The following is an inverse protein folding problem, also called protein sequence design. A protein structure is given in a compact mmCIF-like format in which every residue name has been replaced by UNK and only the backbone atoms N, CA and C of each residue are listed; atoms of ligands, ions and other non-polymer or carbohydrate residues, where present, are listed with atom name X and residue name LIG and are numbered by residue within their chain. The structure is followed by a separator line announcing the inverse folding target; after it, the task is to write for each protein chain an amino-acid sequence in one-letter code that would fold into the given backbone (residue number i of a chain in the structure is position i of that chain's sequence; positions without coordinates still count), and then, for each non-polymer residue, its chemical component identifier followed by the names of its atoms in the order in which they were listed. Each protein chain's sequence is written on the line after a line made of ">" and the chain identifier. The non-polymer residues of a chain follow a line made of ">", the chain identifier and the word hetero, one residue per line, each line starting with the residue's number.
data_IF_041337258273
#
_entry.id   IF_041337258273
#
_cell.length_a   1.000
_cell.length_b   1.000
_cell.length_c   1.000
_cell.angle_alpha   90.00
_cell.angle_beta   90.00
_cell.angle_gamma   90.00
#
_symmetry.space_group_name_H-M   'P 1'
#
loop_
_entity.id
_entity.type
_entity.pdbx_description
1 polymer ?
#
# COMPACT_ATOMS: atom_id res chain seq x y z
N UNK A 1 17.70 30.42 -10.00
CA UNK A 1 17.60 29.11 -10.71
C UNK A 1 15.79 29.22 -11.25
N UNK A 2 15.80 28.41 -12.72
CA UNK A 2 14.59 29.15 -13.23
C UNK A 2 14.24 27.17 -13.27
N UNK A 3 13.00 26.97 -12.97
CA UNK A 3 12.38 25.40 -13.53
C UNK A 3 11.91 25.74 -14.66
N UNK A 4 12.09 24.24 -15.03
CA UNK A 4 11.50 24.31 -16.58
C UNK A 4 9.77 23.88 -16.71
N UNK A 5 9.26 23.79 -17.43
CA UNK A 5 7.99 23.55 -17.75
C UNK A 5 7.11 22.24 -16.82
N UNK A 6 8.37 21.43 -17.20
CA UNK A 6 7.90 19.84 -16.57
C UNK A 6 8.06 19.88 -15.41
N UNK A 7 9.07 20.15 -14.56
CA UNK A 7 9.20 20.62 -13.05
C UNK A 7 8.52 21.28 -12.18
N UNK A 8 7.62 22.30 -12.82
CA UNK A 8 6.65 23.32 -12.33
C UNK A 8 5.38 22.36 -12.60
N UNK A 9 5.10 21.65 -13.28
CA UNK A 9 4.17 20.47 -13.99
C UNK A 9 4.22 19.22 -12.62
N UNK A 10 5.45 19.09 -11.96
CA UNK A 10 5.32 18.13 -11.59
C UNK A 10 4.99 18.89 -9.87
N UNK A 11 5.73 19.98 -9.35
CA UNK A 11 5.67 20.52 -8.42
C UNK A 11 4.23 20.92 -8.04
N UNK A 12 3.54 21.09 -8.98
CA UNK A 12 2.21 21.35 -8.94
C UNK A 12 0.93 20.31 -8.50
N UNK A 13 1.74 19.23 -9.28
CA UNK A 13 0.87 17.89 -9.02
C UNK A 13 1.02 17.15 -7.42
N UNK A 14 2.74 17.15 -7.17
CA UNK A 14 2.89 16.81 -5.67
C UNK A 14 1.93 17.55 -4.92
N UNK A 15 2.09 19.26 -4.64
CA UNK A 15 1.72 20.03 -4.14
C UNK A 15 -0.13 19.78 -3.43
N UNK A 16 -0.57 19.51 -4.86
CA UNK A 16 -1.98 19.06 -4.99
C UNK A 16 -2.13 17.45 -4.32
N UNK A 17 -1.31 16.68 -4.15
CA UNK A 17 -1.51 15.11 -3.61
C UNK A 17 -1.17 15.12 -2.06
N UNK A 18 -0.17 16.68 -1.89
CA UNK A 18 0.20 17.21 -0.38
C UNK A 18 -0.93 17.55 0.05
N UNK A 19 -2.24 18.51 -0.47
CA UNK A 19 -3.00 19.04 -0.17
C UNK A 19 -4.24 18.02 0.07
N UNK A 20 -4.59 17.23 -0.94
CA UNK A 20 -5.59 16.16 -1.06
C UNK A 20 -5.48 15.25 0.62
N UNK A 21 -3.58 15.23 0.75
CA UNK A 21 -3.95 13.87 1.70
C UNK A 21 -3.49 14.72 3.51
N UNK A 22 -3.81 15.73 3.35
CA UNK A 22 -4.15 17.08 4.49
C UNK A 22 -3.03 17.60 5.19
N UNK A 23 -1.48 17.18 4.24
CA UNK A 23 -0.52 17.36 4.88
C UNK A 23 -0.21 19.18 4.77
N UNK A 24 -0.20 19.41 4.07
CA UNK A 24 -0.13 21.10 3.69
C UNK A 24 -2.00 21.63 3.07
N UNK A 25 -1.86 22.49 3.40
CA UNK A 25 -3.06 23.18 3.48
C UNK A 25 -3.20 24.99 2.46
N UNK A 26 -4.02 25.39 1.99
CA UNK A 26 -4.28 26.97 1.68
C UNK A 26 -4.42 27.94 3.01
N UNK A 27 -4.04 28.80 3.20
CA UNK A 27 -3.98 29.54 4.58
C UNK A 27 -4.87 30.76 3.82
N UNK A 28 -5.53 31.07 3.00
CA UNK A 28 -6.73 31.99 2.39
C UNK A 28 -5.80 33.45 2.57
N UNK A 29 -5.15 33.68 2.95
CA UNK A 29 -4.40 35.01 3.53
C UNK A 29 -4.50 35.98 2.46
N UNK A 30 -3.84 35.33 1.04
CA UNK A 30 -3.99 36.63 0.16
C UNK A 30 -5.88 36.06 -0.69
N UNK A 31 -6.42 36.86 -0.82
CA UNK A 31 -7.59 36.72 -1.55
C UNK A 31 -7.73 37.14 -2.80
N UNK A 32 -6.27 37.53 -3.31
CA UNK A 32 -5.71 37.43 -4.58
C UNK A 32 -5.29 36.42 -5.66
N UNK A 33 -4.72 35.58 -4.65
CA UNK A 33 -4.19 34.63 -5.50
C UNK A 33 -3.91 33.30 -3.95
N UNK A 34 -4.92 32.61 -3.43
CA UNK A 34 -5.26 32.10 -2.04
C UNK A 34 -4.57 30.50 -2.56
N UNK A 35 -4.27 30.41 -3.62
CA UNK A 35 -3.78 28.64 -4.19
C UNK A 35 -1.92 29.43 -3.69
N UNK A 36 -1.50 30.20 -4.12
CA UNK A 36 0.27 30.36 -4.03
C UNK A 36 0.06 30.50 -2.75
N UNK A 37 -0.40 30.27 -1.55
CA UNK A 37 -0.33 30.35 0.20
C UNK A 37 -0.19 29.00 0.91
N UNK A 38 0.59 28.30 0.67
CA UNK A 38 0.31 26.90 1.38
C UNK A 38 1.11 27.01 2.77
N UNK A 39 0.82 26.02 3.69
CA UNK A 39 1.17 26.19 4.87
C UNK A 39 1.45 24.67 5.23
N UNK A 40 2.56 24.17 5.71
CA UNK A 40 2.94 22.69 6.19
C UNK A 40 1.95 22.55 7.91
N UNK A 41 0.78 21.70 7.59
CA UNK A 41 0.00 21.13 8.96
C UNK A 41 0.79 20.35 9.68
N UNK A 42 0.21 20.06 10.85
CA UNK A 42 1.00 19.21 11.77
C UNK A 42 1.44 18.01 11.73
N UNK A 43 0.41 17.17 10.75
CA UNK A 43 0.45 15.86 9.95
C UNK A 43 1.55 16.25 9.10
N UNK A 44 1.44 17.33 8.25
CA UNK A 44 2.96 17.36 7.29
C UNK A 44 4.18 17.59 8.14
N UNK A 45 4.69 18.02 9.08
CA UNK A 45 5.46 18.09 9.84
C UNK A 45 6.08 17.20 10.55
N UNK A 46 4.88 16.40 10.96
CA UNK A 46 5.33 14.77 11.34
C UNK A 46 5.84 14.02 10.27
N UNK A 47 5.09 13.77 9.35
CA UNK A 47 5.15 13.42 7.72
C UNK A 47 6.82 13.54 7.51
N UNK A 48 6.88 14.68 7.70
CA UNK A 48 7.75 15.04 7.14
C UNK A 48 9.21 14.74 8.12
N UNK A 49 8.98 14.69 9.81
CA UNK A 49 10.23 14.17 10.36
C UNK A 49 10.42 13.38 10.40
N UNK A 50 9.28 12.30 10.11
CA UNK A 50 9.15 10.73 10.01
C UNK A 50 10.09 10.13 8.49
N UNK A 51 9.80 11.27 7.42
CA UNK A 51 10.19 10.75 6.34
C UNK A 51 9.31 9.90 5.55
N UNK A 52 8.03 9.80 5.57
CA UNK A 52 7.29 8.98 4.82
C UNK A 52 6.00 10.02 5.41
N UNK A 53 5.01 9.70 4.38
CA UNK A 53 3.64 10.18 3.82
C UNK A 53 2.82 10.02 5.36
N UNK A 54 2.77 8.57 5.45
CA UNK A 54 1.83 8.02 6.51
C UNK A 54 2.86 7.14 6.67
N UNK A 55 2.11 6.26 8.35
CA UNK A 55 2.86 4.80 8.94
C UNK A 55 3.19 3.95 8.88
N UNK A 56 2.11 3.92 7.49
CA UNK A 56 2.18 2.55 6.95
C UNK A 56 3.69 2.65 5.59
N UNK A 57 3.40 3.58 4.95
CA UNK A 57 4.78 3.99 4.14
C UNK A 57 5.93 4.02 5.20
N UNK A 58 5.93 4.35 6.20
CA UNK A 58 7.14 4.23 6.96
C UNK A 58 7.59 2.71 7.60
N UNK A 59 6.35 2.25 7.78
CA UNK A 59 6.35 0.40 7.89
C UNK A 59 6.83 -0.61 6.36
N UNK A 60 6.51 -0.33 5.49
CA UNK A 60 6.51 -0.48 4.34
C UNK A 60 8.23 -0.05 3.99
N UNK A 61 8.41 0.92 3.58
CA UNK A 61 10.06 1.71 3.92
C UNK A 61 11.23 1.02 4.76
N UNK A 62 10.77 0.53 5.70
CA UNK A 62 11.63 -0.24 6.94
C UNK A 62 11.81 -1.48 6.31
N UNK A 63 10.97 -2.15 5.68
CA UNK A 63 11.25 -3.80 4.91
C UNK A 63 11.43 -3.03 3.34
N UNK A 64 11.25 -2.28 2.89
CA UNK A 64 11.81 -1.81 1.22
C UNK A 64 11.80 -0.89 0.94
N UNK A 65 12.11 0.32 0.40
CA UNK A 65 11.70 1.36 0.20
C UNK A 65 11.15 0.89 -1.18
N UNK A 66 11.20 0.18 -2.17
CA UNK A 66 11.03 -0.05 -3.27
C UNK A 66 9.14 -0.40 -3.39
N UNK A 67 8.40 -0.66 -1.59
CA UNK A 67 7.53 -1.13 -1.34
C UNK A 67 6.47 0.18 -1.59
N UNK A 68 6.84 1.19 -1.11
CA UNK A 68 6.63 2.22 -1.49
C UNK A 68 6.37 2.94 -2.08
N UNK A 69 6.96 2.72 -3.41
CA UNK A 69 6.83 3.21 -5.10
C UNK A 69 5.73 1.88 -5.31
N UNK A 70 5.66 0.59 -5.33
CA UNK A 70 4.49 0.05 -5.54
C UNK A 70 3.28 0.28 -5.12
N UNK A 71 3.57 0.99 -4.24
CA UNK A 71 2.19 1.28 -3.18
C UNK A 71 1.44 2.46 -3.97
N UNK A 72 2.19 3.79 -4.24
CA UNK A 72 2.19 4.63 -4.65
C UNK A 72 1.86 4.41 -6.20
N UNK A 73 2.58 3.56 -6.80
CA UNK A 73 2.40 2.99 -7.87
C UNK A 73 0.80 2.29 -8.48
N UNK A 74 0.48 1.89 -7.39
CA UNK A 74 -0.64 1.14 -7.55
C UNK A 74 -1.72 2.20 -7.35
N UNK A 75 -1.47 3.24 -6.13
CA UNK A 75 -3.11 4.28 -6.39
C UNK A 75 -2.69 5.36 -7.21
N UNK A 76 -1.52 5.45 -7.71
CA UNK A 76 -1.59 6.34 -8.97
C UNK A 76 -2.17 5.80 -10.19
N UNK A 77 -2.02 4.62 -10.36
CA UNK A 77 -2.56 3.85 -11.84
C UNK A 77 -4.00 3.94 -11.36
N UNK A 78 -4.94 3.56 -10.07
CA UNK A 78 -6.48 3.34 -9.97
C UNK A 78 -6.87 5.30 -9.74
N UNK A 79 -5.61 6.34 -9.75
CA UNK A 79 -6.99 7.22 -9.91
C UNK A 79 -6.40 7.97 -11.11
N UNK A 80 -5.73 7.42 -12.13
CA UNK A 80 -5.56 7.82 -13.56
C UNK A 80 -7.31 7.14 -14.54
N UNK A 81 -7.41 7.83 -15.25
CA UNK A 81 -8.29 7.86 -16.37
C UNK A 81 -7.50 7.02 -17.79
N UNK A 82 -6.31 7.10 -17.99
CA UNK A 82 -5.79 6.42 -18.95
C UNK A 82 -6.31 5.09 -19.06
N UNK A 83 -6.33 4.59 -20.37
CA UNK A 83 -6.62 2.88 -20.83
C UNK A 83 -5.88 2.16 -19.95
N UNK A 84 -6.13 1.04 -19.51
CA UNK A 84 -5.92 -0.04 -18.68
C UNK A 84 -5.07 0.35 -17.29
N UNK A 85 -5.18 1.47 -16.79
CA UNK A 85 -4.72 1.49 -15.35
C UNK A 85 -5.70 0.95 -14.37
N UNK A 86 -6.56 0.73 -14.30
CA UNK A 86 -7.17 -0.07 -13.17
C UNK A 86 -6.16 -1.53 -13.20
N UNK A 87 -5.89 -2.40 -14.61
CA UNK A 87 -4.96 -3.24 -14.70
C UNK A 87 -3.86 -3.25 -14.17
N UNK A 88 -2.83 -2.43 -14.19
CA UNK A 88 -1.92 -1.81 -13.63
C UNK A 88 -1.57 -1.44 -12.42
N UNK A 89 -3.14 -0.58 -11.43
CA UNK A 89 -3.16 -0.51 -10.48
C UNK A 89 -3.43 -1.97 -10.21
N UNK A 90 -4.00 -2.89 -9.99
CA UNK A 90 -4.26 -4.16 -9.40
C UNK A 90 -3.18 -4.94 -9.77
N UNK A 91 -1.94 -5.35 -10.91
CA UNK A 91 -1.17 -5.72 -11.00
C UNK A 91 -0.18 -5.45 -9.88
N UNK A 92 -0.06 -4.22 -9.99
CA UNK A 92 1.06 -2.95 -8.70
C UNK A 92 0.70 -3.81 -7.14
N UNK A 93 -0.63 -3.94 -7.04
CA UNK A 93 -0.90 -4.34 -5.47
C UNK A 93 -1.24 -5.23 -5.43
N UNK A 94 -1.08 -6.13 -6.48
CA UNK A 94 -1.20 -7.93 -5.93
C UNK A 94 0.67 -7.85 -5.65
N UNK A 95 1.59 -7.15 -6.82
CA UNK A 95 2.75 -7.34 -6.42
C UNK A 95 3.58 -6.79 -4.95
N UNK A 96 3.10 -5.73 -5.22
CA UNK A 96 3.43 -5.08 -3.58
C UNK A 96 2.96 -6.32 -2.19
N UNK A 97 1.81 -7.29 -2.42
CA UNK A 97 1.09 -7.68 -1.40
C UNK A 97 2.34 -9.28 -1.10
N UNK A 98 2.96 -9.63 -2.33
CA UNK A 98 3.32 -11.04 -2.92
C UNK A 98 4.73 -10.36 -1.97
N UNK A 99 5.43 -9.51 -2.56
CA UNK A 99 6.46 -8.82 -2.22
C UNK A 99 6.99 -8.97 -0.64
N UNK A 100 5.77 -7.86 0.15
CA UNK A 100 5.51 -7.74 1.31
C UNK A 100 5.93 -8.84 2.14
N UNK A 101 4.39 -10.01 1.52
CA UNK A 101 4.84 -11.22 2.58
C UNK A 101 5.86 -12.02 2.21
N UNK A 102 7.04 -12.47 1.29
CA UNK A 102 7.89 -12.77 1.16
C UNK A 102 9.05 -12.57 2.18
N UNK A 103 8.99 -10.72 2.26
CA UNK A 103 9.95 -10.37 2.90
C UNK A 103 9.52 -10.77 4.49
N UNK A 104 8.70 -10.95 5.10
CA UNK A 104 8.11 -11.01 6.07
C UNK A 104 8.02 -12.42 6.79
N UNK A 105 8.18 -13.12 5.17
CA UNK A 105 8.20 -14.82 5.57
C UNK A 105 8.72 -15.57 4.66
N UNK A 106 10.04 -15.45 4.79
CA UNK A 106 11.06 -16.08 3.97
C UNK A 106 10.76 -17.76 3.62
N UNK A 107 11.26 -18.14 2.48
CA UNK A 107 10.91 -19.79 2.14
C UNK A 107 11.46 -20.27 3.28
N UNK A 108 12.72 -19.85 3.51
CA UNK A 108 13.85 -21.39 4.19
C UNK A 108 12.98 -20.79 6.20
N UNK A 109 12.02 -19.69 6.53
CA UNK A 109 11.78 -19.88 7.58
C UNK A 109 9.86 -20.49 7.40
N UNK A 110 9.31 -20.53 6.44
CA UNK A 110 8.21 -21.40 5.90
C UNK A 110 8.20 -22.64 6.60
N UNK A 111 9.30 -23.30 5.57
CA UNK A 111 9.88 -24.06 5.24
C UNK A 111 10.27 -24.90 7.08
N UNK A 112 10.51 -24.22 7.88
CA UNK A 112 11.46 -24.41 9.18
C UNK A 112 10.56 -24.69 10.25
N UNK A 113 8.75 -24.72 9.93
CA UNK A 113 7.98 -24.38 11.00
C UNK A 113 7.43 -25.66 11.40
N UNK A 114 7.05 -26.33 12.65
CA UNK A 114 6.90 -27.61 12.83
C UNK A 114 5.84 -28.26 12.17
N UNK A 115 5.26 -27.39 11.79
CA UNK A 115 3.72 -27.96 11.58
C UNK A 115 3.77 -27.57 10.02
N UNK A 116 4.34 -27.42 9.08
CA UNK A 116 4.97 -27.11 7.76
C UNK A 116 4.64 -28.63 7.41
N UNK A 117 3.77 -29.10 6.40
CA UNK A 117 3.13 -30.00 5.92
C UNK A 117 3.82 -29.81 4.33
N UNK A 118 4.39 -30.27 3.43
CA UNK A 118 4.72 -30.16 2.30
C UNK A 118 3.62 -31.21 1.31
N UNK A 119 2.25 -30.92 1.89
CA UNK A 119 0.83 -31.18 0.84
C UNK A 119 1.00 -30.85 -0.71
N UNK A 120 1.52 -30.06 -0.99
CA UNK A 120 1.68 -29.58 -2.02
C UNK A 120 2.71 -29.53 -2.85
N UNK A 121 3.37 -30.74 -3.39
CA UNK A 121 4.67 -30.85 -3.70
C UNK A 121 5.93 -30.39 -3.47
N UNK A 122 5.80 -29.90 -2.23
CA UNK A 122 7.04 -28.84 -1.43
C UNK A 122 6.83 -27.70 -1.97
N UNK A 123 5.91 -27.14 -2.10
CA UNK A 123 5.39 -25.68 -2.71
C UNK A 123 4.79 -24.64 -1.50
N UNK A 124 5.83 -23.54 -1.17
CA UNK A 124 5.25 -23.21 -0.09
C UNK A 124 3.91 -22.45 -0.91
N UNK A 125 2.75 -22.84 0.08
CA UNK A 125 1.55 -21.58 -0.46
C UNK A 125 1.38 -20.32 0.13
N UNK A 126 1.07 -19.56 -0.22
CA UNK A 126 0.63 -17.98 0.32
C UNK A 126 0.16 -18.00 1.68
N UNK A 127 -0.95 -19.03 1.81
CA UNK A 127 -1.69 -19.12 2.95
C UNK A 127 -0.60 -19.36 4.12
N UNK A 128 0.38 -20.57 3.86
CA UNK A 128 1.61 -20.68 4.57
C UNK A 128 2.64 -19.26 5.45
N UNK A 129 3.03 -18.49 4.60
CA UNK A 129 3.27 -17.18 4.40
C UNK A 129 2.55 -16.43 5.57
N UNK A 130 1.17 -16.19 5.00
CA UNK A 130 0.55 -15.14 5.50
C UNK A 130 0.22 -15.50 7.17
N UNK A 131 0.24 -16.90 7.58
CA UNK A 131 -0.06 -17.85 8.59
C UNK A 131 1.32 -17.18 9.54
N UNK A 132 2.85 -17.07 8.70
CA UNK A 132 3.95 -17.57 9.43
C UNK A 132 4.33 -15.85 9.55
N UNK A 133 3.71 -15.14 8.49
CA UNK A 133 4.39 -13.18 9.08
C UNK A 133 3.05 -12.84 10.42
N UNK A 134 1.85 -13.11 10.35
CA UNK A 134 0.67 -12.97 11.50
C UNK A 134 1.94 -13.59 12.41
N UNK A 135 1.94 -14.81 13.16
CA UNK A 135 2.53 -15.14 13.49
C UNK A 135 3.97 -14.86 14.25
N UNK A 136 4.89 -14.32 13.77
CA UNK A 136 6.27 -13.08 13.76
C UNK A 136 6.03 -12.30 14.50
N UNK A 137 4.38 -11.43 14.13
CA UNK A 137 4.50 -10.07 14.42
C UNK A 137 3.29 -10.44 15.54
N UNK A 138 2.32 -11.08 15.96
CA UNK A 138 2.00 -11.34 17.12
C UNK A 138 2.45 -11.70 18.34
N UNK A 139 3.89 -11.04 18.68
CA UNK A 139 4.41 -11.63 19.79
C UNK A 139 4.08 -10.03 20.85
N UNK A 140 2.97 -10.44 21.49
CA UNK A 140 2.24 -9.55 22.96
C UNK A 140 1.12 -8.95 22.68
N UNK A 141 0.76 -10.10 21.48
CA UNK A 141 -0.59 -9.17 20.97
C UNK A 141 -1.60 -10.38 21.96
N UNK A 142 -2.90 -9.96 22.09
CA UNK A 142 -3.88 -10.73 22.66
C UNK A 142 -4.71 -11.46 21.62
N UNK A 143 -5.01 -13.07 22.18
CA UNK A 143 -6.05 -13.98 21.09
C UNK A 143 -6.86 -13.31 20.17
N UNK A 144 -7.91 -12.37 20.73
CA UNK A 144 -8.50 -12.03 19.57
C UNK A 144 -7.81 -10.82 18.73
N UNK A 145 -6.47 -10.21 18.70
CA UNK A 145 -6.07 -9.38 18.04
C UNK A 145 -5.30 -10.71 16.89
N UNK A 146 -5.17 -11.40 17.27
CA UNK A 146 -3.97 -12.41 16.34
C UNK A 146 -5.90 -13.70 15.53
N UNK A 147 -7.07 -13.35 16.31
CA UNK A 147 -8.01 -13.86 15.41
C UNK A 147 -8.37 -13.05 14.33
N UNK A 148 -8.54 -11.61 14.67
CA UNK A 148 -8.93 -10.53 13.61
C UNK A 148 -7.90 -10.54 12.85
N UNK A 149 -6.38 -10.58 12.97
CA UNK A 149 -5.40 -10.71 11.87
C UNK A 149 -5.28 -11.48 11.11
N UNK A 150 -6.29 -12.88 11.51
CA UNK A 150 -5.81 -14.48 10.86
C UNK A 150 -7.03 -14.00 9.73
N UNK A 151 -8.09 -13.67 9.84
CA UNK A 151 -9.47 -13.22 9.12
C UNK A 151 -9.16 -12.09 8.45
N UNK A 152 -8.52 -10.98 8.34
CA UNK A 152 -7.71 -10.12 7.61
C UNK A 152 -6.55 -10.78 6.58
N UNK A 153 -6.30 -11.50 6.84
CA UNK A 153 -5.12 -12.55 5.66
C UNK A 153 -5.93 -13.06 5.22
N UNK A 154 -7.27 -13.92 5.21
CA UNK A 154 -8.23 -14.51 4.32
C UNK A 154 -8.83 -13.23 3.61
N UNK A 155 -9.05 -12.42 4.27
CA UNK A 155 -9.99 -11.10 3.51
C UNK A 155 -9.20 -10.54 2.27
N UNK A 156 -7.56 -10.80 2.75
CA UNK A 156 -6.53 -10.12 1.96
C UNK A 156 -5.88 -11.11 0.77
N UNK A 157 -6.20 -12.12 1.21
CA UNK A 157 -6.24 -13.44 0.01
C UNK A 157 -7.36 -12.98 -0.85
N UNK A 158 -8.27 -13.24 -0.63
CA UNK A 158 -9.57 -13.00 -0.97
C UNK A 158 -9.61 -11.88 -2.10
N UNK A 159 -8.93 -10.48 -2.13
CA UNK A 159 -8.83 -9.08 -2.74
C UNK A 159 -7.60 -9.08 -3.36
N UNK A 160 -6.67 -10.36 -3.28
CA UNK A 160 -5.10 -10.55 -4.01
C UNK A 160 -5.60 -11.20 -5.01
N UNK A 161 -7.07 -12.48 -5.06
CA UNK A 161 -7.57 -13.08 -6.12
C UNK A 161 -8.11 -12.18 -6.75
N UNK A 162 -8.91 -11.19 -6.15
CA UNK A 162 -9.78 -10.41 -7.40
C UNK A 162 -9.23 -9.55 -8.10
N UNK A 163 -7.97 -8.69 -7.39
CA UNK A 163 -7.21 -7.75 -8.21
C UNK A 163 -6.27 -8.99 -9.29
N UNK A 164 -5.80 -9.99 -8.85
CA UNK A 164 -4.72 -11.15 -9.62
C UNK A 164 -6.45 -11.39 -11.23
N UNK A 165 -7.77 -11.47 -11.05
CA UNK A 165 -8.68 -11.65 -11.74
C UNK A 165 -8.40 -10.14 -12.78
N UNK A 166 -8.33 -9.26 -12.15
CA UNK A 166 -8.98 -7.91 -12.82
C UNK A 166 -7.11 -7.44 -13.88
N UNK A 167 -6.34 -7.70 -13.24
CA UNK A 167 -5.41 -7.92 -14.24
C UNK A 167 -5.24 -8.82 -15.31
N UNK A 168 -5.85 -9.97 -15.27
CA UNK A 168 -5.84 -10.82 -16.22
C UNK A 168 -7.23 -9.92 -17.06
N UNK A 169 -8.04 -9.89 -16.78
CA UNK A 169 -9.89 -9.40 -17.36
C UNK A 169 -9.82 -8.98 -18.62
N UNK A 170 -10.29 -9.30 -19.86
CA UNK A 170 -10.73 -8.56 -21.00
C UNK A 170 -11.55 -8.12 -21.16
N UNK A 171 -12.59 -8.05 -20.01
CA UNK A 171 -13.71 -7.09 -19.69
C UNK A 171 -13.00 -6.25 -19.30
N UNK A 172 -14.42 -5.06 -19.44
CA UNK A 172 -14.00 -3.76 -18.78
C UNK A 172 -13.97 -4.04 -16.92
N UNK A 173 -12.85 -2.71 -16.01
CA UNK A 173 -12.99 -3.04 -14.56
C UNK A 173 -13.20 -1.74 -14.44
N UNK A 174 -14.10 -2.38 -13.47
CA UNK A 174 -14.84 -1.03 -12.27
C UNK A 174 -13.84 -0.50 -12.07
N UNK A 175 -13.24 0.66 -12.18
CA UNK A 175 -12.02 1.47 -11.01
C UNK A 175 -12.66 1.29 -9.47
N UNK A 176 -13.46 1.96 -9.33
CA UNK A 176 -14.22 2.13 -7.90
C UNK A 176 -14.15 0.38 -7.28
N UNK A 177 -14.04 -0.54 -7.86
CA UNK A 177 -13.49 -1.71 -7.66
C UNK A 177 -12.20 -2.26 -6.78
N UNK A 178 -11.81 -1.20 -8.03
CA UNK A 178 -10.03 -1.75 -7.91
C UNK A 178 -9.53 -0.80 -6.58
N UNK A 179 -10.17 0.46 -6.66
CA UNK A 179 -9.92 1.51 -5.38
C UNK A 179 -9.79 0.74 -4.12
N UNK A 180 -11.62 0.08 -3.48
CA UNK A 180 -11.88 -0.95 -2.60
C UNK A 180 -11.01 -2.07 -2.14
N UNK A 181 -10.43 -2.72 -3.25
CA UNK A 181 -9.58 -3.92 -3.34
C UNK A 181 -8.19 -3.38 -2.61
N UNK A 182 -7.55 -1.77 -3.15
CA UNK A 182 -6.45 -1.36 -2.85
C UNK A 182 -6.55 -0.70 -1.39
N UNK A 183 -8.05 0.07 -0.90
CA UNK A 183 -7.93 0.05 0.26
C UNK A 183 -7.84 -1.17 1.37
N UNK A 184 -8.94 -2.03 1.12
CA UNK A 184 -8.46 -3.17 2.08
C UNK A 184 -7.41 -3.53 1.95
N UNK A 185 -6.31 -3.70 1.08
CA UNK A 185 -5.02 -3.95 1.06
C UNK A 185 -4.46 -3.25 2.17
N UNK A 186 -4.31 -1.91 1.89
CA UNK A 186 -3.58 -1.16 2.70
C UNK A 186 -4.51 -1.43 4.53
N UNK A 187 -5.58 -1.33 4.12
CA UNK A 187 -5.83 -1.77 5.92
C UNK A 187 -5.36 -2.44 6.63
N UNK A 188 -5.34 -3.72 5.79
CA UNK A 188 -4.81 -5.52 6.24
C UNK A 188 -3.20 -4.89 6.24
N UNK A 189 -2.49 -4.45 5.52
CA UNK A 189 -0.86 -4.16 5.59
C UNK A 189 -0.94 -3.05 7.11
N UNK A 190 -1.60 -2.12 7.05
CA UNK A 190 -1.44 -1.02 8.49
C UNK A 190 -1.85 -2.02 9.44
N UNK A 191 -2.73 -3.02 9.72
CA UNK A 191 -3.10 -4.02 10.73
C UNK A 191 -1.97 -4.73 11.09
N UNK A 192 -1.09 -5.21 10.02
CA UNK A 192 0.23 -6.40 10.61
C UNK A 192 1.43 -5.52 10.40
N UNK A 193 1.23 -4.24 9.96
CA UNK A 193 2.79 -3.58 9.94
C UNK A 193 2.81 -2.76 11.20
N UNK A 194 1.81 -1.80 11.65
CA UNK A 194 1.38 -0.64 12.42
C UNK A 194 1.38 -0.73 13.36
#
# INVERSE_FOLDING_TARGET
>A
MTFDIEERAQAYRCARELQDAGLIVAEYRDLTNPEEWRVITDDGREALKRGALDPLDAALGALSPAFIEMRRGAWRAANSSLPDAQRQAAHSARELVNQVFHALAPDAEVRAQPNYSSQNDGRITRRDRYKLAVRNRARGWSETDVEVLEKATDLMEAQRTKLDSFAHSRNEVFGQTVQDALQTVDMVLRLMLV
#
